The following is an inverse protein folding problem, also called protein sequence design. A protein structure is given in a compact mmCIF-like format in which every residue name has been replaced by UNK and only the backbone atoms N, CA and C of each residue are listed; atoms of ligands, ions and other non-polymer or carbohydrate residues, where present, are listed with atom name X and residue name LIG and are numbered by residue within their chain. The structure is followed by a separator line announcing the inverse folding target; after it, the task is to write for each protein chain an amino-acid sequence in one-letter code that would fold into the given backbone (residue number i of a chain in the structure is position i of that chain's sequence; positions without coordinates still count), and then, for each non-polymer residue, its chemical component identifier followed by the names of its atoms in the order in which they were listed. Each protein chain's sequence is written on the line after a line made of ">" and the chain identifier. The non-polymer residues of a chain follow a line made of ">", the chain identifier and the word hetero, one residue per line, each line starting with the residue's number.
data_IF_573095854628
#
_entry.id   IF_573095854628
#
_cell.length_a   1.000
_cell.length_b   1.000
_cell.length_c   1.000
_cell.angle_alpha   90.00
_cell.angle_beta   90.00
_cell.angle_gamma   90.00
#
_symmetry.space_group_name_H-M   'P 1'
#
loop_
_entity.id
_entity.type
_entity.pdbx_description
1 polymer ?
#
# COMPACT_ATOMS: atom_id res chain seq x y z
N UNK A 1 -5.30 9.89 -16.62
CA UNK A 1 -5.66 9.03 -15.54
C UNK A 1 -5.07 7.63 -15.70
N UNK A 2 -4.34 7.55 -14.43
CA UNK A 2 -3.68 6.38 -14.00
C UNK A 2 -4.71 4.94 -14.02
N UNK A 3 -4.50 4.28 -14.62
CA UNK A 3 -5.35 3.26 -14.38
C UNK A 3 -4.28 1.75 -13.18
N UNK A 4 -3.82 2.42 -12.82
CA UNK A 4 -2.80 1.80 -11.00
C UNK A 4 -3.99 1.37 -10.32
N UNK A 5 -4.04 0.68 -9.76
CA UNK A 5 -4.91 -0.72 -8.85
C UNK A 5 -5.30 0.26 -7.57
N UNK A 6 -3.44 1.03 -7.51
CA UNK A 6 -3.44 1.95 -5.79
C UNK A 6 -3.84 3.27 -5.88
N UNK A 7 -3.85 3.92 -7.45
CA UNK A 7 -4.42 5.31 -7.60
C UNK A 7 -5.92 5.47 -7.56
N UNK A 8 -6.43 3.76 -8.00
CA UNK A 8 -7.68 4.01 -8.16
C UNK A 8 -8.12 4.81 -9.98
N UNK A 9 -9.42 4.58 -10.12
CA UNK A 9 -9.76 5.45 -11.73
C UNK A 9 -10.81 6.50 -11.34
N UNK A 10 -10.32 8.08 -11.49
CA UNK A 10 -11.09 8.75 -11.14
C UNK A 10 -11.77 9.13 -12.41
N UNK A 11 -13.42 9.78 -12.14
CA UNK A 11 -14.12 10.01 -13.02
C UNK A 11 -13.40 11.25 -14.00
N UNK A 12 -13.92 11.50 -15.19
CA UNK A 12 -13.49 12.59 -15.85
C UNK A 12 -14.13 13.96 -15.76
N UNK A 13 -15.41 13.77 -15.19
CA UNK A 13 -16.41 14.78 -15.24
C UNK A 13 -16.70 14.72 -13.57
N UNK A 14 -16.41 16.14 -13.10
CA UNK A 14 -17.54 16.34 -12.04
C UNK A 14 -18.45 16.28 -10.90
N UNK A 15 -19.27 16.05 -11.61
CA UNK A 15 -21.04 15.35 -11.58
C UNK A 15 -20.90 14.24 -12.88
N UNK A 16 -20.21 12.98 -11.91
CA UNK A 16 -20.93 11.53 -12.83
C UNK A 16 -22.08 10.95 -11.54
N UNK A 17 -22.88 10.97 -12.52
CA UNK A 17 -24.33 10.19 -12.01
C UNK A 17 -23.25 8.30 -10.89
N UNK A 18 -23.18 8.39 -9.61
CA UNK A 18 -22.65 7.08 -9.24
C UNK A 18 -23.30 5.94 -9.45
N UNK A 19 -23.19 5.36 -10.88
CA UNK A 19 -23.90 4.01 -11.76
C UNK A 19 -23.34 2.81 -11.43
N UNK A 20 -22.20 2.63 -10.44
CA UNK A 20 -21.59 1.72 -9.71
C UNK A 20 -21.71 1.40 -8.65
N UNK A 21 -21.56 0.40 -7.80
CA UNK A 21 -21.59 0.08 -6.55
C UNK A 21 -20.17 -0.78 -6.09
N UNK A 22 -19.81 -0.39 -4.67
CA UNK A 22 -18.78 -1.34 -4.29
C UNK A 22 -19.62 -1.58 -2.93
N UNK A 23 -18.89 -2.62 -2.13
CA UNK A 23 -18.67 -3.43 -1.27
C UNK A 23 -17.26 -3.36 -0.64
N UNK A 24 -17.52 -3.25 0.97
CA UNK A 24 -16.62 -2.88 1.60
C UNK A 24 -16.81 -3.41 2.75
N UNK A 25 -16.23 -4.46 3.39
CA UNK A 25 -16.13 -5.12 4.53
C UNK A 25 -15.11 -5.01 5.55
N UNK A 26 -15.38 -4.75 7.02
CA UNK A 26 -13.84 -5.49 7.97
C UNK A 26 -14.39 -5.97 8.89
N UNK A 27 -13.69 -6.71 9.63
CA UNK A 27 -13.93 -7.28 11.15
C UNK A 27 -12.53 -7.74 11.56
N UNK A 28 -13.09 -6.61 12.94
CA UNK A 28 -11.46 -6.70 13.44
C UNK A 28 -12.18 -7.87 15.03
N UNK A 29 -10.65 -8.65 15.32
CA UNK A 29 -10.78 -9.44 16.75
C UNK A 29 -9.91 -8.63 17.54
N UNK A 30 -10.19 -8.73 18.85
CA UNK A 30 -9.27 -8.21 20.09
C UNK A 30 -10.01 -8.89 20.67
N UNK A 31 -9.84 -10.18 20.86
CA UNK A 31 -10.01 -11.90 21.71
C UNK A 31 -9.40 -11.79 22.91
N UNK A 32 -7.81 -11.44 22.36
CA UNK A 32 -6.46 -11.61 23.08
C UNK A 32 -6.17 -10.35 23.46
N UNK A 33 -5.71 -10.01 24.38
CA UNK A 33 -5.24 -8.99 25.62
C UNK A 33 -4.18 -8.67 24.84
N UNK A 34 -3.75 -6.72 24.19
CA UNK A 34 -2.53 -6.50 23.27
C UNK A 34 -2.94 -7.00 21.63
N UNK A 35 -3.37 -7.94 21.50
CA UNK A 35 -3.36 -8.64 20.09
C UNK A 35 -5.04 -7.69 19.19
N UNK A 36 -4.81 -6.94 18.22
CA UNK A 36 -6.16 -7.48 17.35
C UNK A 36 -5.56 -7.85 15.88
N UNK A 37 -6.51 -8.68 15.74
CA UNK A 37 -6.49 -8.51 14.55
C UNK A 37 -7.60 -8.48 13.06
N UNK A 38 -7.64 -8.17 11.99
CA UNK A 38 -8.44 -7.23 11.10
C UNK A 38 -8.02 -7.83 9.66
N UNK A 39 -9.15 -8.15 9.10
CA UNK A 39 -9.78 -8.86 8.02
C UNK A 39 -10.42 -7.92 7.12
N UNK A 40 -10.07 -7.39 5.95
CA UNK A 40 -11.13 -6.26 5.35
C UNK A 40 -10.67 -6.92 3.85
N UNK A 41 -12.05 -6.97 3.31
CA UNK A 41 -12.47 -7.22 1.73
C UNK A 41 -12.85 -6.07 1.10
N UNK A 42 -12.81 -5.90 -0.31
CA UNK A 42 -13.35 -5.34 -1.39
C UNK A 42 -14.08 -5.68 -2.45
N UNK A 43 -14.74 -5.33 -2.97
CA UNK A 43 -15.55 -5.67 -3.84
C UNK A 43 -16.33 -4.64 -5.09
N UNK A 44 -15.85 -4.42 -6.51
CA UNK A 44 -16.65 -3.30 -7.07
C UNK A 44 -16.19 -3.57 -8.65
N UNK A 45 -16.73 -2.81 -9.24
CA UNK A 45 -16.89 -2.60 -10.49
C UNK A 45 -16.25 -0.78 -10.81
N UNK A 46 -14.75 -1.25 -11.64
CA UNK A 46 -13.76 -0.10 -11.65
C UNK A 46 -14.17 0.87 -13.12
N UNK A 47 -15.06 0.38 -13.90
CA UNK A 47 -15.44 0.88 -15.29
C UNK A 47 -17.08 0.49 -15.33
N UNK A 48 -17.83 1.53 -15.64
CA UNK A 48 -18.92 1.80 -15.65
C UNK A 48 -19.56 2.01 -17.25
N UNK A 49 -18.79 2.31 -17.96
CA UNK A 49 -18.90 3.22 -19.14
C UNK A 49 -18.42 2.24 -20.56
N UNK A 50 -19.29 2.20 -21.43
CA UNK A 50 -19.00 1.48 -22.77
C UNK A 50 -17.95 2.22 -23.78
N UNK A 51 -16.76 1.39 -23.49
CA UNK A 51 -16.17 1.97 -24.22
C UNK A 51 -16.78 1.99 -25.88
N UNK A 52 -16.08 3.05 -26.71
CA UNK A 52 -16.97 3.05 -28.10
C UNK A 52 -16.04 2.21 -28.79
N UNK A 53 -16.52 1.34 -29.68
CA UNK A 53 -16.03 0.94 -30.75
C UNK A 53 -14.74 0.03 -30.50
N UNK A 54 -14.42 -1.18 -30.29
CA UNK A 54 -13.49 -1.87 -30.64
C UNK A 54 -12.63 -2.06 -31.99
N UNK A 55 -11.72 -2.32 -32.41
CA UNK A 55 -11.33 -2.59 -33.74
C UNK A 55 -12.51 -3.07 -34.85
N UNK A 56 -13.50 -3.45 -35.00
CA UNK A 56 -13.94 -3.48 -35.58
C UNK A 56 -15.54 -2.94 -35.60
N UNK A 57 -15.49 -1.97 -34.71
CA UNK A 57 -16.70 -0.74 -34.82
C UNK A 57 -17.73 -1.55 -33.56
N UNK A 58 -17.74 -2.25 -32.64
CA UNK A 58 -18.37 -2.79 -31.83
C UNK A 58 -18.15 -2.38 -30.48
N UNK A 59 -19.30 -1.92 -30.16
CA UNK A 59 -19.52 -1.37 -28.63
C UNK A 59 -18.91 -2.36 -27.65
N UNK A 60 -18.70 -3.02 -26.84
CA UNK A 60 -18.13 -3.91 -25.91
C UNK A 60 -18.23 -2.81 -24.52
N UNK A 61 -18.87 -3.62 -23.71
CA UNK A 61 -18.52 -3.35 -22.00
C UNK A 61 -17.77 -4.54 -21.08
N UNK A 62 -16.83 -3.88 -20.63
CA UNK A 62 -16.01 -4.11 -19.57
C UNK A 62 -16.71 -3.86 -18.02
N UNK A 63 -16.74 -4.50 -17.16
CA UNK A 63 -17.15 -4.10 -15.90
C UNK A 63 -15.69 -4.02 -14.94
N UNK A 64 -14.32 -4.26 -15.38
CA UNK A 64 -12.95 -4.12 -14.26
C UNK A 64 -13.36 -4.71 -13.37
N UNK A 65 -13.90 -5.75 -13.16
CA UNK A 65 -14.27 -5.85 -11.77
C UNK A 65 -12.99 -5.88 -10.35
N UNK A 66 -12.96 -4.83 -9.65
CA UNK A 66 -11.81 -4.94 -8.16
C UNK A 66 -12.12 -5.60 -7.32
N UNK A 67 -11.30 -6.83 -7.14
CA UNK A 67 -11.60 -7.40 -5.69
C UNK A 67 -9.89 -7.03 -4.72
N UNK A 68 -10.37 -6.48 -3.70
CA UNK A 68 -9.18 -6.64 -2.38
C UNK A 68 -8.98 -6.74 -1.32
N UNK A 69 -8.23 -7.68 -0.91
CA UNK A 69 -8.62 -8.66 0.33
C UNK A 69 -7.22 -8.12 1.18
N UNK A 70 -7.08 -8.24 2.35
CA UNK A 70 -6.61 -7.35 3.37
C UNK A 70 -6.46 -8.17 4.51
N UNK A 71 -5.86 -8.41 5.13
CA UNK A 71 -4.95 -9.08 6.20
C UNK A 71 -4.17 -7.62 7.27
N UNK A 72 -4.59 -8.00 8.54
CA UNK A 72 -3.64 -6.53 9.74
C UNK A 72 -3.51 -7.06 10.71
N UNK A 73 -2.65 -7.13 11.66
CA UNK A 73 -2.60 -7.16 12.75
C UNK A 73 -1.67 -6.61 13.82
N UNK A 74 -1.72 -6.18 14.73
CA UNK A 74 -1.16 -5.22 15.51
C UNK A 74 -1.44 -5.85 16.87
N UNK A 75 0.15 -6.21 17.00
CA UNK A 75 0.27 -6.40 18.85
C UNK A 75 0.75 -5.48 20.01
N UNK A 76 0.43 -4.59 20.86
CA UNK A 76 0.80 -4.09 21.85
C UNK A 76 1.35 -4.67 23.46
N UNK A 77 1.64 -5.28 23.33
CA UNK A 77 1.92 -5.94 25.14
C UNK A 77 3.48 -6.14 25.35
N UNK A 78 3.72 -6.40 26.75
CA UNK A 78 5.04 -6.87 27.12
C UNK A 78 6.52 -5.84 26.96
N UNK A 79 6.14 -4.67 26.46
CA UNK A 79 7.11 -3.64 25.53
C UNK A 79 7.28 -3.79 24.60
N UNK A 80 6.67 -4.72 23.97
CA UNK A 80 6.76 -5.14 22.11
C UNK A 80 5.64 -4.40 21.71
N UNK A 81 6.00 -3.92 20.35
CA UNK A 81 5.00 -3.33 19.31
C UNK A 81 5.32 -3.85 17.78
N UNK A 82 4.33 -5.04 17.68
CA UNK A 82 4.74 -5.76 15.92
C UNK A 82 3.43 -4.94 15.62
N UNK A 83 3.68 -5.28 14.30
CA UNK A 83 2.66 -4.87 13.23
C UNK A 83 2.62 -5.62 12.10
N UNK A 84 2.04 -5.83 11.46
CA UNK A 84 2.24 -6.92 10.04
C UNK A 84 0.47 -6.45 9.49
N UNK A 85 1.17 -6.37 8.31
CA UNK A 85 -0.28 -6.97 7.24
C UNK A 85 0.00 -7.12 5.30
N UNK A 86 -0.86 -7.74 4.85
CA UNK A 86 -0.73 -8.07 3.59
C UNK A 86 -2.11 -8.11 2.62
N UNK A 87 -2.13 -7.22 1.55
CA UNK A 87 -2.73 -7.14 1.09
C UNK A 87 -2.93 -7.41 -0.32
N UNK A 88 -3.61 -7.93 -1.21
CA UNK A 88 -3.73 -8.76 -2.61
C UNK A 88 -4.95 -7.56 -2.81
N UNK A 89 -5.43 -7.02 -4.32
CA UNK A 89 -5.37 -6.62 -5.11
C UNK A 89 -5.76 -7.45 -6.56
N UNK A 90 -6.77 -7.69 -7.31
CA UNK A 90 -6.90 -7.91 -8.42
C UNK A 90 -8.12 -7.61 -9.30
N UNK A 91 -7.33 -7.18 -10.46
CA UNK A 91 -8.40 -6.42 -10.99
C UNK A 91 -9.05 -7.38 -12.23
N UNK A 92 -10.44 -7.59 -13.07
CA UNK A 92 -11.15 -8.27 -13.96
C UNK A 92 -10.78 -7.21 -15.14
N UNK A 93 -10.60 -7.93 -16.38
CA UNK A 93 -10.83 -7.46 -18.03
C UNK A 93 -9.49 -6.59 -17.68
N UNK A 94 -8.29 -6.80 -17.37
CA UNK A 94 -7.17 -5.96 -17.14
C UNK A 94 -6.38 -5.89 -18.68
N UNK A 95 -6.17 -7.17 -19.34
CA UNK A 95 -6.51 -6.85 -20.52
C UNK A 95 -6.59 -5.86 -21.61
N UNK A 96 -8.31 -6.27 -21.45
CA UNK A 96 -9.00 -5.29 -22.50
C UNK A 96 -8.64 -3.80 -21.84
N UNK A 97 -8.82 -3.50 -20.78
CA UNK A 97 -8.15 -2.50 -20.05
C UNK A 97 -6.68 -1.93 -20.55
N UNK A 98 -5.68 -2.32 -20.42
CA UNK A 98 -4.42 -2.07 -21.14
C UNK A 98 -4.69 -1.79 -22.69
N UNK A 99 -5.90 -2.24 -23.55
CA UNK A 99 -5.64 -2.44 -24.97
C UNK A 99 -6.22 -0.96 -25.23
N UNK A 100 -7.13 -0.42 -24.65
CA UNK A 100 -7.46 0.38 -24.40
C UNK A 100 -6.75 1.74 -23.66
N UNK A 101 -6.24 1.39 -22.95
CA UNK A 101 -5.22 2.62 -22.61
C UNK A 101 -3.45 3.09 -23.57
N UNK A 102 -2.84 1.56 -24.53
CA UNK A 102 -2.38 1.75 -25.35
C UNK A 102 -2.68 2.49 -26.11
N UNK A 103 -4.04 2.31 -27.06
CA UNK A 103 -4.68 2.94 -28.16
C UNK A 103 -5.05 4.29 -27.73
N UNK A 104 -5.21 5.24 -26.29
CA UNK A 104 -5.44 6.46 -25.73
C UNK A 104 -3.98 6.78 -25.90
N UNK A 105 -3.06 6.16 -25.77
CA UNK A 105 -1.60 7.13 -25.31
C UNK A 105 -0.81 6.88 -26.93
N UNK A 106 -1.25 6.07 -27.94
CA UNK A 106 -1.57 6.08 -29.52
C UNK A 106 -1.88 7.94 -29.84
N UNK A 107 -2.94 7.76 -29.45
CA UNK A 107 -3.97 9.34 -30.13
C UNK A 107 -3.23 10.61 -29.20
N UNK A 108 -2.61 10.71 -27.67
CA UNK A 108 -2.02 11.88 -27.62
C UNK A 108 -0.67 11.84 -27.03
N UNK A 109 0.69 12.64 -27.81
CA UNK A 109 1.72 12.28 -27.43
C UNK A 109 2.34 12.74 -26.44
N UNK A 110 1.20 13.34 -25.17
CA UNK A 110 1.54 13.56 -24.09
C UNK A 110 1.23 13.18 -22.86
N UNK A 111 0.97 11.65 -23.24
CA UNK A 111 -0.05 11.01 -21.98
C UNK A 111 0.63 9.39 -22.29
N UNK A 112 1.26 9.29 -21.27
CA UNK A 112 1.57 8.11 -21.20
C UNK A 112 1.23 7.21 -20.34
N UNK A 113 0.22 6.80 -19.94
CA UNK A 113 -0.45 5.63 -18.94
C UNK A 113 0.15 4.55 -18.82
N UNK A 114 1.02 4.27 -18.01
CA UNK A 114 1.06 3.18 -17.80
C UNK A 114 0.28 1.86 -17.71
N UNK A 115 0.45 0.13 -18.52
CA UNK A 115 -0.44 -0.92 -18.09
C UNK A 115 -0.64 -0.93 -17.25
N UNK A 116 -2.12 -1.56 -17.13
CA UNK A 116 -2.98 -1.93 -16.44
C UNK A 116 -2.37 -3.47 -15.65
N UNK A 117 -2.04 -3.89 -14.55
CA UNK A 117 -1.52 -4.99 -13.97
C UNK A 117 -2.92 -5.75 -13.67
N UNK A 118 -2.97 -6.97 -14.15
CA UNK A 118 -4.20 -8.15 -13.41
C UNK A 118 -4.07 -8.49 -11.70
N UNK A 119 -3.33 -8.23 -11.31
CA UNK A 119 -2.82 -8.87 -9.64
C UNK A 119 -1.89 -7.77 -9.04
N UNK A 120 -2.17 -7.13 -7.99
CA UNK A 120 -0.74 -6.87 -6.99
C UNK A 120 -0.83 -7.07 -5.72
N UNK A 121 0.21 -6.72 -5.30
CA UNK A 121 0.00 -7.42 -4.14
C UNK A 121 1.05 -6.83 -3.05
N UNK A 122 0.97 -6.94 -1.50
CA UNK A 122 1.98 -5.87 -0.83
C UNK A 122 1.47 -6.96 0.78
N UNK A 123 2.99 -6.59 1.04
CA UNK A 123 2.91 -7.48 2.72
C UNK A 123 4.38 -6.72 3.41
N UNK A 124 3.96 -6.66 4.74
CA UNK A 124 5.35 -6.40 5.90
C UNK A 124 4.72 -6.72 6.50
N UNK A 125 5.85 -6.78 7.54
CA UNK A 125 6.00 -6.76 9.13
C UNK A 125 7.44 -5.84 9.93
N UNK A 126 6.57 -5.18 10.91
CA UNK A 126 7.45 -4.10 11.46
C UNK A 126 7.63 -4.92 13.11
N UNK A 127 8.40 -4.72 14.25
CA UNK A 127 8.48 -5.52 15.84
C UNK A 127 9.81 -4.19 15.87
N UNK A 128 9.26 -3.66 16.87
CA UNK A 128 10.05 -3.00 17.73
C UNK A 128 9.55 -3.31 19.44
N UNK A 129 10.69 -3.47 20.33
CA UNK A 129 11.37 -3.11 21.82
C UNK A 129 11.38 -1.80 22.24
N UNK A 130 11.12 -1.65 23.19
CA UNK A 130 11.07 -0.78 23.94
C UNK A 130 12.36 -1.30 25.19
N UNK A 131 14.08 -1.02 25.05
CA UNK A 131 14.67 -0.99 25.49
C UNK A 131 14.54 -0.40 26.94
N UNK A 132 14.08 0.65 27.00
CA UNK A 132 14.22 1.51 28.67
C UNK A 132 12.96 0.84 29.52
N UNK A 133 12.12 -0.24 29.26
CA UNK A 133 11.52 -0.65 29.72
C UNK A 133 12.35 -1.51 30.85
N UNK A 134 13.50 -1.90 30.45
CA UNK A 134 14.73 -2.66 31.08
C UNK A 134 15.33 -1.58 32.25
N UNK A 135 15.49 -0.21 32.54
CA UNK A 135 15.70 0.21 33.17
C UNK A 135 15.04 1.30 33.82
N UNK A 136 14.67 0.94 35.06
CA UNK A 136 14.04 1.24 36.82
C UNK A 136 13.94 2.69 36.06
N UNK A 137 15.22 3.51 36.29
CA UNK A 137 15.18 5.10 36.34
C UNK A 137 14.26 5.54 35.01
N UNK A 138 15.10 5.07 33.91
CA UNK A 138 14.21 5.86 32.87
C UNK A 138 12.52 5.46 32.70
N UNK A 139 12.49 4.12 33.11
CA UNK A 139 11.10 4.01 33.25
C UNK A 139 9.96 4.48 34.16
N UNK A 140 10.73 4.84 34.99
CA UNK A 140 9.92 5.79 36.31
C UNK A 140 9.77 7.19 36.33
N UNK A 141 10.76 7.73 34.65
CA UNK A 141 10.56 9.08 34.26
C UNK A 141 9.65 8.98 32.59
N UNK A 142 8.96 7.81 32.31
CA UNK A 142 8.51 7.63 31.42
C UNK A 142 8.77 7.54 29.81
N UNK A 143 10.64 7.71 29.76
CA UNK A 143 10.68 7.98 28.68
C UNK A 143 10.68 6.23 28.18
N UNK A 144 10.63 6.27 26.71
CA UNK A 144 10.84 4.91 26.27
C UNK A 144 11.76 5.62 25.24
N UNK A 145 12.35 4.18 24.54
CA UNK A 145 13.17 3.85 23.28
C UNK A 145 13.17 2.52 22.69
N UNK A 146 12.10 2.67 21.44
CA UNK A 146 11.93 1.91 20.91
C UNK A 146 13.38 1.79 19.64
N UNK A 147 14.16 0.51 19.93
CA UNK A 147 14.53 -0.42 18.46
C UNK A 147 13.41 -0.76 17.84
N UNK A 148 13.86 -0.89 16.15
CA UNK A 148 12.73 -1.32 15.46
C UNK A 148 13.48 -1.82 14.39
N UNK A 149 12.73 -3.13 13.92
CA UNK A 149 12.74 -3.73 12.56
C UNK A 149 12.13 -3.42 11.45
N UNK A 150 11.87 -3.57 10.65
CA UNK A 150 10.20 -3.59 9.37
C UNK A 150 11.16 -4.36 8.17
N UNK A 151 10.26 -4.77 7.87
CA UNK A 151 10.45 -5.42 5.95
C UNK A 151 9.48 -5.37 5.87
N UNK A 152 9.49 -5.22 4.32
CA UNK A 152 7.95 -4.73 3.63
C UNK A 152 8.42 -5.24 2.00
N UNK A 153 7.66 -5.74 1.59
CA UNK A 153 7.47 -6.39 0.04
C UNK A 153 6.17 -5.81 -1.05
N UNK A 154 6.39 -5.28 -1.73
CA UNK A 154 5.41 -5.00 -2.54
C UNK A 154 5.75 -5.24 -3.97
N UNK A 155 4.61 -5.33 -5.14
CA UNK A 155 4.40 -6.07 -6.67
C UNK A 155 3.35 -5.02 -6.76
N UNK A 156 2.95 -3.87 -7.38
CA UNK A 156 2.15 -3.24 -8.21
C UNK A 156 1.53 -3.72 -9.40
N UNK A 157 2.74 -4.34 -9.84
CA UNK A 157 2.46 -5.21 -11.17
C UNK A 157 2.73 -6.68 -11.14
N UNK A 158 2.10 -7.32 -10.59
CA UNK A 158 2.27 -9.11 -9.80
C UNK A 158 2.39 -9.73 -11.48
N UNK A 159 1.58 -9.50 -12.01
CA UNK A 159 1.02 -10.98 -13.24
C UNK A 159 1.82 -9.70 -14.42
N UNK A 160 2.36 -10.99 -15.17
CA UNK A 160 3.43 -10.93 -16.81
C UNK A 160 2.05 -10.75 -17.84
N UNK A 161 1.89 -10.02 -17.98
CA UNK A 161 1.17 -10.24 -19.18
C UNK A 161 1.67 -9.34 -20.82
N UNK A 162 1.85 -9.83 -21.16
CA UNK A 162 2.82 -10.00 -22.73
C UNK A 162 4.25 -9.11 -22.55
N UNK A 163 5.30 -9.99 -22.55
CA UNK A 163 6.43 -9.65 -22.62
C UNK A 163 6.86 -8.45 -22.53
N UNK A 164 5.96 -7.62 -21.16
CA UNK A 164 6.93 -6.32 -20.84
C UNK A 164 6.94 -6.06 -19.34
N UNK A 165 8.20 -5.84 -19.11
CA UNK A 165 8.97 -6.12 -18.29
C UNK A 165 8.79 -4.83 -17.31
N UNK A 166 8.10 -4.76 -16.13
CA UNK A 166 7.29 -3.69 -14.92
C UNK A 166 8.14 -4.27 -14.29
N UNK A 167 9.79 -4.86 -13.75
CA UNK A 167 10.11 -5.55 -12.81
C UNK A 167 10.93 -4.42 -11.91
N UNK A 168 10.80 -3.33 -12.36
CA UNK A 168 11.26 -2.12 -11.54
C UNK A 168 10.11 -1.96 -10.55
N UNK A 169 9.49 -1.80 -10.60
CA UNK A 169 7.69 -1.97 -9.67
C UNK A 169 7.52 -2.70 -8.52
N UNK A 170 8.31 -4.01 -8.32
CA UNK A 170 8.44 -4.64 -7.59
C UNK A 170 9.87 -4.61 -6.79
N UNK A 171 9.24 -4.37 -5.06
CA UNK A 171 10.38 -3.60 -4.32
C UNK A 171 10.17 -4.40 -3.31
N UNK A 172 11.65 -4.82 -2.20
CA UNK A 172 11.49 -4.91 -0.71
C UNK A 172 12.16 -3.83 -0.11
N UNK A 173 11.76 -3.46 1.13
CA UNK A 173 12.05 -2.65 1.72
C UNK A 173 12.91 -3.15 3.07
N UNK A 174 13.74 -3.00 3.66
CA UNK A 174 14.20 -3.03 5.22
C UNK A 174 14.90 -2.43 5.78
N UNK A 175 14.25 -1.98 7.09
CA UNK A 175 14.50 -0.51 7.54
C UNK A 175 14.56 -1.06 8.98
N UNK A 176 15.56 0.09 9.88
CA UNK A 176 16.09 -0.27 10.94
C UNK A 176 16.22 1.39 11.90
N UNK A 177 15.73 0.93 12.94
CA UNK A 177 15.99 2.32 13.60
C UNK A 177 15.67 2.39 14.77
N UNK A 178 15.57 3.27 15.26
CA UNK A 178 15.15 4.20 16.78
C UNK A 178 13.78 5.80 16.71
N UNK A 179 13.16 4.88 17.59
CA UNK A 179 12.39 6.07 18.18
C UNK A 179 12.27 6.34 19.07
N UNK A 180 12.68 7.34 19.98
CA UNK A 180 13.18 7.68 21.67
C UNK A 180 12.19 8.92 21.78
N UNK A 181 11.23 8.67 22.76
CA UNK A 181 10.40 9.32 23.39
C UNK A 181 10.72 9.97 24.71
N UNK A 182 11.07 11.40 24.50
CA UNK A 182 11.71 11.74 26.13
C UNK A 182 10.82 12.33 27.06
N UNK A 183 8.97 12.58 26.28
CA UNK A 183 7.97 12.45 26.66
C UNK A 183 7.25 11.84 25.96
N UNK A 184 5.54 11.72 26.47
CA UNK A 184 4.87 10.60 25.92
C UNK A 184 4.30 11.59 24.49
N UNK A 185 4.44 12.39 24.43
CA UNK A 185 3.86 13.49 23.16
C UNK A 185 5.01 13.78 22.10
N UNK A 186 6.19 13.55 22.76
CA UNK A 186 7.28 13.92 21.68
C UNK A 186 8.04 12.44 21.21
N UNK A 187 8.20 12.53 19.92
CA UNK A 187 8.78 11.39 19.37
C UNK A 187 10.59 12.24 18.47
N UNK A 188 11.67 11.85 18.50
CA UNK A 188 12.54 11.85 17.88
C UNK A 188 12.74 10.10 16.94
N UNK A 189 13.23 10.04 16.14
CA UNK A 189 12.92 9.06 15.16
C UNK A 189 14.18 9.51 14.28
N UNK A 190 15.10 8.22 14.13
CA UNK A 190 16.08 8.26 12.85
C UNK A 190 16.03 6.36 12.87
N UNK A 191 16.02 6.41 11.31
CA UNK A 191 15.91 5.32 10.60
C UNK A 191 16.92 5.35 9.70
N UNK A 192 17.47 4.04 9.11
CA UNK A 192 18.27 3.77 7.58
C UNK A 192 16.80 2.55 7.13
N UNK A 193 16.68 2.78 5.80
CA UNK A 193 15.96 2.41 4.89
C UNK A 193 16.64 1.81 3.65
N UNK A 194 16.61 0.55 3.31
CA UNK A 194 17.24 0.20 2.11
C UNK A 194 16.00 -0.63 1.25
N UNK A 195 15.82 0.40 0.10
CA UNK A 195 14.72 -0.75 -0.96
C UNK A 195 15.70 -1.20 -2.06
N UNK A 196 15.55 -2.68 -1.81
CA UNK A 196 16.13 -3.87 -2.66
C UNK A 196 15.75 -4.12 -4.35
N UNK A 197 16.03 -3.37 -5.18
CA UNK A 197 14.97 -4.05 -6.42
C UNK A 197 15.90 -4.98 -6.60
N UNK A 198 15.86 -5.57 -8.45
CA UNK A 198 15.86 -6.35 -9.03
C UNK A 198 17.88 -6.01 -9.62
N UNK A 199 18.08 -7.40 -9.17
CA UNK A 199 19.66 -7.05 -10.09
C UNK A 199 19.98 -5.98 -11.05
N UNK A 200 18.97 -5.90 -11.90
CA UNK A 200 19.57 -5.25 -13.07
C UNK A 200 19.22 -3.54 -12.60
N UNK A 201 18.64 -3.06 -11.63
CA UNK A 201 18.78 -2.05 -11.11
C UNK A 201 19.49 -1.75 -9.23
N UNK A 202 19.60 -0.31 -9.57
CA UNK A 202 20.52 0.15 -8.10
C UNK A 202 19.96 0.10 -6.67
N UNK A 203 20.04 -0.65 -5.74
CA UNK A 203 19.59 -0.30 -4.39
C UNK A 203 19.08 1.54 -3.87
N UNK A 204 18.42 1.30 -2.97
CA UNK A 204 17.81 3.02 -3.04
C UNK A 204 17.60 2.92 -1.23
N UNK A 205 19.39 3.04 -1.03
CA UNK A 205 19.38 3.71 0.59
C UNK A 205 18.80 5.08 1.15
N UNK A 206 18.73 4.85 2.14
CA UNK A 206 18.46 6.54 2.77
C UNK A 206 18.73 5.93 3.86
N UNK A 207 19.00 7.19 4.61
CA UNK A 207 18.91 8.25 6.04
C UNK A 207 17.71 8.87 6.49
N UNK A 208 16.65 8.46 7.39
CA UNK A 208 15.70 9.60 8.02
C UNK A 208 15.83 9.61 8.91
N UNK A 209 15.88 11.64 9.42
CA UNK A 209 15.70 11.70 10.79
C UNK A 209 14.40 12.81 10.79
N UNK A 210 13.82 12.80 11.97
CA UNK A 210 12.78 13.45 12.15
C UNK A 210 12.29 13.57 13.70
N UNK A 211 11.74 14.44 13.78
CA UNK A 211 10.82 14.77 15.46
C UNK A 211 9.33 14.90 14.95
N UNK A 212 8.25 14.56 15.42
CA UNK A 212 7.13 14.74 15.87
C UNK A 212 6.57 15.11 17.07
N UNK A 213 5.80 15.79 17.19
CA UNK A 213 4.58 15.94 18.22
C UNK A 213 3.29 15.61 18.26
N UNK A 214 2.95 14.81 18.93
CA UNK A 214 1.37 14.85 19.39
C UNK A 214 0.37 15.27 20.93
N UNK A 215 -0.20 16.10 19.83
CA UNK A 215 -0.83 16.89 21.35
C UNK A 215 -1.82 18.54 20.25
N UNK A 216 -2.26 18.61 21.25
CA UNK A 216 -2.99 19.94 20.83
C UNK A 216 -1.80 21.19 21.38
N UNK A 217 -2.06 22.05 19.95
CA UNK A 217 -1.37 23.17 20.34
C UNK A 217 -2.54 24.07 20.89
N UNK A 218 -2.13 24.72 22.24
CA UNK A 218 -2.94 25.77 22.77
C UNK A 218 -2.76 27.40 22.58
#
# INVERSE_FOLDING_TARGET
>A
HDYWIHKGASSPLEFDVANKYALALRIDNYSVKGLRLGLSGYCGNSIGNTYPNDAAGASQKYKGTVLIGSFDFSYNAHNWIVRGQADYGYLGDAAQLKYFSNRRNKLSPYHHTPSVSKNAFSYGIEAGYDVFSQIQKLRDDHQKLYVFGRFEQYNPYASKTNNENYDYTAKKNVSFGINYYPLPQIVVKADYSCRILKSQYNNEPSINIGIAYAGFFL
#
